data_IF_209853173702
#
_entry.id   IF_209853173702
#
_cell.length_a   1.000
_cell.length_b   1.000
_cell.length_c   1.000
_cell.angle_alpha   90.00
_cell.angle_beta   90.00
_cell.angle_gamma   90.00
#
_symmetry.space_group_name_H-M   'P 1'
#
loop_
_entity.id
_entity.type
_entity.pdbx_description
1 polymer ?
#
# COMPACT_ATOMS: atom_id res chain seq x y z
N UNK A 1 2.59 32.17 12.26
CA UNK A 1 4.54 32.45 12.50
C UNK A 1 4.89 31.55 11.24
N UNK A 2 4.58 30.76 10.68
CA UNK A 2 5.21 30.13 9.30
C UNK A 2 4.69 30.45 7.40
N UNK A 3 3.18 31.21 7.85
CA UNK A 3 2.94 32.19 6.79
C UNK A 3 3.68 33.48 6.65
N UNK A 4 4.52 33.54 7.37
CA UNK A 4 5.11 34.56 6.87
C UNK A 4 6.50 35.01 5.95
N UNK A 5 6.09 35.84 4.77
CA UNK A 5 7.34 35.95 3.89
C UNK A 5 8.67 35.93 3.83
N UNK A 6 9.40 36.17 5.24
CA UNK A 6 10.75 36.18 5.56
C UNK A 6 11.36 34.59 5.77
N UNK A 7 11.99 34.24 4.82
CA UNK A 7 12.58 33.22 4.73
C UNK A 7 13.38 33.02 6.02
N UNK A 8 14.13 33.78 6.81
CA UNK A 8 14.45 33.84 7.82
C UNK A 8 14.02 33.49 9.20
N UNK A 9 13.22 34.43 9.07
CA UNK A 9 12.12 34.06 10.20
C UNK A 9 11.43 32.63 10.35
N UNK A 10 11.00 32.32 8.73
CA UNK A 10 10.66 30.77 8.61
C UNK A 10 11.51 29.64 9.40
N UNK A 11 12.96 29.82 8.56
CA UNK A 11 13.69 28.89 9.23
C UNK A 11 13.81 28.95 10.60
N UNK A 12 13.74 30.17 11.34
CA UNK A 12 13.90 29.89 12.94
C UNK A 12 12.78 29.44 13.34
N UNK A 13 11.59 29.73 12.75
CA UNK A 13 10.41 28.87 13.22
C UNK A 13 10.22 27.40 13.16
N UNK A 14 10.56 27.10 12.34
CA UNK A 14 11.12 25.68 12.12
C UNK A 14 12.41 24.68 12.54
N UNK A 15 13.10 25.22 13.13
CA UNK A 15 14.20 25.39 13.62
C UNK A 15 13.71 25.26 15.21
N UNK A 16 13.25 25.71 15.81
CA UNK A 16 12.61 25.73 17.21
C UNK A 16 11.25 24.86 17.12
N UNK A 17 10.45 24.73 16.10
CA UNK A 17 9.40 23.47 15.71
C UNK A 17 10.11 22.09 16.46
N UNK A 18 11.24 21.89 15.48
CA UNK A 18 12.31 21.04 15.38
C UNK A 18 13.30 20.42 17.01
N UNK A 19 12.99 21.04 17.29
CA UNK A 19 13.65 21.28 18.41
C UNK A 19 12.32 20.91 19.59
N UNK A 20 11.27 21.49 19.50
CA UNK A 20 10.27 21.12 20.57
C UNK A 20 9.54 20.14 20.21
N UNK A 21 9.54 19.23 19.23
CA UNK A 21 9.36 17.77 18.71
C UNK A 21 10.67 16.80 18.95
N UNK A 22 11.68 16.98 19.15
CA UNK A 22 12.80 16.35 19.45
C UNK A 22 12.83 16.05 21.12
N UNK A 23 12.60 16.80 21.51
CA UNK A 23 12.40 17.30 22.97
C UNK A 23 10.90 16.59 24.03
N UNK A 24 10.06 16.94 23.15
CA UNK A 24 8.01 16.38 23.75
C UNK A 24 7.54 16.12 22.37
N UNK A 25 7.21 15.57 22.14
CA UNK A 25 6.56 14.97 20.37
C UNK A 25 5.28 15.22 21.18
N UNK A 26 4.78 15.10 22.45
CA UNK A 26 3.39 14.33 22.91
C UNK A 26 3.03 16.00 23.22
N UNK A 27 3.97 16.62 23.50
CA UNK A 27 3.64 18.47 23.70
C UNK A 27 2.99 18.92 22.30
N UNK A 28 3.80 19.17 21.61
CA UNK A 28 3.42 19.03 20.32
C UNK A 28 2.06 18.67 19.59
N UNK A 29 2.13 17.43 20.01
CA UNK A 29 0.24 16.51 19.10
C UNK A 29 -0.64 16.84 20.30
N UNK A 30 -0.73 17.43 21.14
CA UNK A 30 -1.41 18.11 22.25
C UNK A 30 -1.88 19.71 21.59
N UNK A 31 -0.87 20.44 21.42
CA UNK A 31 -1.12 21.21 20.62
C UNK A 31 -2.20 21.04 20.03
N UNK A 32 -1.23 20.88 18.50
CA UNK A 32 -1.88 20.47 17.43
C UNK A 32 -3.41 19.96 17.19
N UNK A 33 -3.78 18.92 18.24
CA UNK A 33 -5.49 18.48 18.67
C UNK A 33 -6.22 19.60 18.89
N UNK A 34 -5.42 20.70 20.18
CA UNK A 34 -6.11 21.62 20.77
C UNK A 34 -6.14 22.61 19.14
N UNK A 35 -5.49 22.71 18.07
CA UNK A 35 -5.42 23.70 17.18
C UNK A 35 -6.79 23.45 16.58
N UNK A 36 -7.22 22.22 16.25
CA UNK A 36 -8.36 21.99 15.47
C UNK A 36 -9.86 21.98 15.79
N UNK A 37 -9.96 22.58 17.54
CA UNK A 37 -11.12 22.79 17.78
C UNK A 37 -11.15 24.18 17.38
N UNK A 38 -9.90 24.95 17.37
CA UNK A 38 -9.87 26.73 17.38
C UNK A 38 -10.29 27.04 15.63
N UNK A 39 -9.88 26.31 14.43
CA UNK A 39 -9.72 26.44 13.23
C UNK A 39 -10.63 25.35 12.61
N UNK A 40 -11.75 25.22 11.54
CA UNK A 40 -11.56 24.16 10.49
C UNK A 40 -11.18 24.42 9.46
N UNK A 41 -10.24 25.14 9.27
CA UNK A 41 -9.45 25.42 7.77
C UNK A 41 -8.32 24.49 7.81
N UNK A 42 -8.09 23.70 7.09
CA UNK A 42 -6.89 22.56 6.83
C UNK A 42 -5.67 24.10 6.53
N UNK A 43 -5.71 25.12 5.69
CA UNK A 43 -4.71 25.38 5.09
C UNK A 43 -3.98 26.63 6.80
N UNK A 44 -4.64 26.59 8.14
CA UNK A 44 -4.15 27.15 9.12
C UNK A 44 -2.93 26.05 9.88
N UNK A 45 -3.66 24.88 9.65
CA UNK A 45 -2.85 24.13 10.92
C UNK A 45 -1.47 23.63 10.48
N UNK A 46 -0.81 23.86 11.70
CA UNK A 46 0.49 24.30 11.98
C UNK A 46 0.88 23.05 11.01
N UNK A 47 0.81 21.64 11.17
CA UNK A 47 0.96 20.69 10.64
C UNK A 47 1.02 20.52 9.31
N UNK A 48 -0.04 21.21 8.68
CA UNK A 48 -0.49 21.08 7.04
C UNK A 48 0.42 22.30 6.73
N UNK A 49 0.82 23.42 7.47
CA UNK A 49 1.65 25.06 6.93
C UNK A 49 3.19 23.98 7.28
N UNK A 50 3.74 22.68 8.18
CA UNK A 50 5.01 22.04 7.53
C UNK A 50 4.81 20.95 6.71
N UNK A 51 3.62 20.21 6.21
CA UNK A 51 3.56 19.85 5.13
C UNK A 51 3.83 20.64 3.78
N UNK A 52 3.55 21.82 3.84
CA UNK A 52 4.06 22.77 2.55
C UNK A 52 5.16 23.18 2.75
N UNK A 53 5.87 23.21 3.84
CA UNK A 53 7.10 23.50 3.62
C UNK A 53 8.02 21.92 3.40
N UNK A 54 7.53 20.99 3.48
CA UNK A 54 7.99 19.93 2.45
C UNK A 54 8.20 19.75 1.26
N UNK A 55 6.70 20.54 0.70
CA UNK A 55 6.71 20.57 -0.52
C UNK A 55 7.14 21.53 -1.70
N UNK A 56 7.39 22.80 -0.55
CA UNK A 56 8.27 24.09 -1.24
C UNK A 56 9.69 23.73 -1.17
N UNK A 57 10.06 23.24 -0.85
CA UNK A 57 11.64 22.70 -0.09
C UNK A 57 12.59 23.52 -1.56
N UNK A 58 13.39 24.72 -1.33
CA UNK A 58 13.98 24.93 -2.65
C UNK A 58 15.09 24.13 -2.89
N UNK A 59 15.71 23.70 -1.52
CA UNK A 59 16.87 22.33 -2.08
C UNK A 59 16.43 21.31 -3.51
N UNK A 60 18.05 21.40 -3.96
CA UNK A 60 17.34 20.30 -5.23
C UNK A 60 17.67 19.32 -4.46
N UNK A 61 18.28 18.85 -3.68
CA UNK A 61 18.64 17.47 -2.84
C UNK A 61 17.22 17.42 -1.73
N UNK A 62 16.07 18.04 -1.50
CA UNK A 62 15.27 17.86 -0.80
C UNK A 62 15.90 17.99 0.37
N UNK A 63 16.81 18.28 1.26
CA UNK A 63 17.33 18.40 2.70
C UNK A 63 16.56 18.76 3.45
N UNK A 64 16.02 19.76 3.49
CA UNK A 64 14.82 20.05 4.70
C UNK A 64 13.92 19.63 4.58
N UNK A 65 12.92 19.29 3.40
CA UNK A 65 11.84 18.22 3.35
C UNK A 65 12.60 16.91 4.07
N UNK A 66 13.03 16.55 3.65
CA UNK A 66 13.87 14.62 4.27
C UNK A 66 14.05 15.09 5.48
N UNK A 67 14.38 16.05 6.43
CA UNK A 67 14.35 16.69 7.71
C UNK A 67 13.26 16.50 8.54
N UNK A 68 12.41 17.36 7.53
CA UNK A 68 11.08 17.79 8.15
C UNK A 68 10.08 16.84 8.30
N UNK A 69 10.16 15.61 7.17
CA UNK A 69 9.55 13.74 7.07
C UNK A 69 9.76 13.30 8.49
N UNK A 70 11.44 13.55 8.84
CA UNK A 70 11.61 12.59 9.86
C UNK A 70 11.17 13.21 11.52
N UNK A 71 11.19 14.60 11.74
CA UNK A 71 10.17 14.64 12.32
C UNK A 71 8.89 14.93 12.28
N UNK A 72 8.22 14.71 11.52
CA UNK A 72 6.95 14.15 11.31
C UNK A 72 6.17 12.51 11.56
N UNK A 73 7.75 11.42 11.08
CA UNK A 73 7.57 10.30 11.48
C UNK A 73 7.73 10.09 12.83
N UNK A 74 8.32 10.96 14.04
CA UNK A 74 8.27 10.50 14.96
C UNK A 74 7.55 11.41 15.86
N UNK A 75 6.13 12.58 14.90
CA UNK A 75 5.14 13.03 15.53
C UNK A 75 4.04 11.91 15.70
N UNK A 76 4.21 11.23 14.25
CA UNK A 76 3.34 10.23 13.98
C UNK A 76 3.04 8.34 14.31
N UNK A 77 5.02 8.02 14.95
CA UNK A 77 5.35 7.10 15.17
C UNK A 77 4.07 6.55 16.40
N UNK A 78 3.56 5.54 16.35
CA UNK A 78 2.45 4.65 17.44
C UNK A 78 3.75 4.36 18.56
N UNK A 79 5.21 4.05 18.19
CA UNK A 79 5.81 3.50 19.75
C UNK A 79 5.93 4.84 20.28
N UNK A 80 6.71 6.21 20.02
CA UNK A 80 6.65 7.48 20.35
C UNK A 80 5.21 7.85 21.29
N UNK A 81 3.81 6.85 20.99
CA UNK A 81 2.98 7.42 21.67
C UNK A 81 2.69 6.94 22.30
N UNK A 82 2.53 5.42 22.70
CA UNK A 82 2.54 4.10 23.44
C UNK A 82 2.70 4.15 25.12
N UNK A 83 4.02 4.87 24.70
CA UNK A 83 5.05 5.50 25.82
C UNK A 83 3.99 6.40 26.42
N UNK A 84 2.65 7.05 26.52
CA UNK A 84 2.22 8.00 27.14
C UNK A 84 0.71 7.95 27.14
N UNK A 85 -0.03 7.59 25.69
CA UNK A 85 -1.22 7.36 26.14
C UNK A 85 -1.92 6.15 24.97
N UNK A 86 -2.70 5.43 24.97
CA UNK A 86 -3.19 4.67 23.93
C UNK A 86 -4.59 5.80 23.62
N UNK A 87 -4.90 6.39 24.01
CA UNK A 87 -6.26 7.28 23.81
C UNK A 87 -5.49 8.55 22.44
N UNK A 88 -4.41 8.81 23.12
CA UNK A 88 -3.56 9.88 22.42
C UNK A 88 -3.08 9.44 20.64
N UNK A 89 -2.71 8.09 20.77
CA UNK A 89 -2.47 7.43 19.59
C UNK A 89 -3.81 7.87 18.58
N UNK A 90 -4.79 6.65 19.51
CA UNK A 90 -6.20 7.05 18.27
C UNK A 90 -6.48 8.29 17.86
N UNK A 91 -6.33 9.37 18.56
CA UNK A 91 -6.84 10.84 18.35
C UNK A 91 -6.07 11.40 17.45
N UNK A 92 -4.82 11.16 17.65
CA UNK A 92 -3.63 12.17 16.88
C UNK A 92 -3.81 11.36 15.48
N UNK A 93 -3.54 10.06 15.34
CA UNK A 93 -3.50 9.08 13.91
C UNK A 93 -5.11 9.70 13.26
N UNK A 94 -5.77 9.28 13.94
CA UNK A 94 -7.40 10.16 13.19
C UNK A 94 -7.13 11.42 12.82
N UNK A 95 -6.56 12.48 13.49
CA UNK A 95 -6.69 13.54 13.38
C UNK A 95 -5.45 13.75 11.76
N UNK A 96 -4.45 13.04 11.56
CA UNK A 96 -2.97 12.87 10.95
C UNK A 96 -4.19 12.04 9.14
N UNK A 97 -4.92 11.08 9.46
CA UNK A 97 -5.29 10.66 8.13
C UNK A 97 -6.54 11.39 8.01
N UNK A 98 -7.04 12.24 8.38
CA UNK A 98 -8.21 13.17 7.87
C UNK A 98 -7.97 14.17 7.49
N UNK A 99 -7.32 15.43 7.84
CA UNK A 99 -6.82 16.35 7.58
C UNK A 99 -5.34 16.95 7.51
N UNK A 100 -4.48 15.87 7.20
CA UNK A 100 -3.23 16.27 6.81
C UNK A 100 -3.17 14.68 6.06
N UNK A 101 -2.75 14.10 5.78
CA UNK A 101 -2.37 13.26 4.74
C UNK A 101 -2.92 13.24 3.23
N UNK A 102 -4.26 13.85 2.95
CA UNK A 102 -4.89 14.43 1.33
C UNK A 102 -3.67 15.13 1.26
N UNK A 103 -3.03 16.46 2.01
CA UNK A 103 -2.54 17.47 2.30
C UNK A 103 -0.50 17.33 1.73
N UNK A 104 -0.51 16.04 2.31
CA UNK A 104 1.02 15.75 1.94
C UNK A 104 1.30 14.42 0.43
N UNK A 105 -0.30 13.82 0.24
CA UNK A 105 0.08 13.08 -0.96
C UNK A 105 -0.74 14.05 -2.25
N UNK A 106 -0.76 15.67 -1.83
CA UNK A 106 -1.35 16.06 -2.75
C UNK A 106 -0.41 16.30 -4.22
N UNK A 107 1.04 16.45 -3.99
CA UNK A 107 1.94 16.51 -5.55
C UNK A 107 1.87 15.13 -5.47
N UNK A 108 1.59 13.64 -5.30
CA UNK A 108 1.69 12.78 -5.72
C UNK A 108 0.09 12.25 -6.54
N UNK A 109 -1.02 12.96 -6.16
CA UNK A 109 -1.96 12.30 -6.84
C UNK A 109 -2.05 13.08 -8.06
N UNK A 110 -1.64 14.82 -7.95
CA UNK A 110 -1.70 15.50 -8.89
C UNK A 110 -0.46 15.02 -10.38
N UNK A 111 0.22 14.46 -10.06
CA UNK A 111 1.25 14.33 -10.40
C UNK A 111 1.10 12.85 -11.35
N UNK A 112 0.36 12.12 -10.78
CA UNK A 112 -0.25 10.82 -11.10
C UNK A 112 -1.81 11.10 -11.67
N UNK A 113 -2.40 12.15 -12.19
CA UNK A 113 -3.51 12.18 -12.73
C UNK A 113 -4.23 11.28 -13.73
N UNK A 114 -5.27 10.89 -13.79
CA UNK A 114 -5.53 10.52 -14.99
C UNK A 114 -4.85 8.86 -15.16
N UNK A 115 -3.95 8.46 -14.25
CA UNK A 115 -2.94 7.36 -14.10
C UNK A 115 -2.11 7.81 -15.29
N UNK A 116 -1.36 8.75 -16.19
CA UNK A 116 -0.38 9.17 -16.23
C UNK A 116 0.54 9.74 -15.41
N UNK A 117 2.03 9.84 -15.84
CA UNK A 117 3.20 9.91 -15.28
C UNK A 117 3.14 11.86 -15.76
N UNK A 118 3.42 12.99 -14.98
CA UNK A 118 3.44 14.28 -15.46
C UNK A 118 4.88 14.29 -15.47
N UNK A 119 5.05 16.08 -14.96
CA UNK A 119 6.74 16.03 -14.63
C UNK A 119 7.90 14.86 -13.99
N UNK A 120 8.62 14.31 -14.43
CA UNK A 120 9.71 13.98 -14.26
C UNK A 120 11.06 13.84 -14.35
N UNK A 121 11.45 15.13 -13.78
CA UNK A 121 12.78 15.79 -13.26
C UNK A 121 13.00 15.11 -11.68
N UNK A 122 14.59 15.65 -11.69
CA UNK A 122 15.18 14.92 -10.46
C UNK A 122 14.51 15.27 -9.34
N UNK A 123 13.92 16.68 -9.72
CA UNK A 123 13.26 17.24 -7.53
C UNK A 123 12.04 16.74 -7.91
N UNK A 124 11.07 16.55 -8.85
CA UNK A 124 9.65 15.99 -8.63
C UNK A 124 10.25 14.31 -8.48
N UNK A 125 10.68 13.62 -8.63
CA UNK A 125 10.42 12.03 -8.48
C UNK A 125 11.73 12.21 -7.08
N UNK A 126 12.47 13.43 -6.53
CA UNK A 126 12.70 12.79 -5.44
C UNK A 126 11.89 13.39 -4.22
N UNK A 127 10.78 14.26 -4.71
CA UNK A 127 9.44 14.45 -3.91
C UNK A 127 8.93 13.22 -3.69
N UNK A 128 8.30 12.28 -4.86
CA UNK A 128 7.61 11.41 -4.65
C UNK A 128 8.07 10.65 -4.00
N UNK A 129 9.56 10.00 -4.38
CA UNK A 129 10.15 9.26 -3.10
C UNK A 129 9.86 9.15 -1.89
N UNK A 130 10.60 10.82 -1.51
CA UNK A 130 10.03 11.13 0.27
C UNK A 130 8.67 10.78 0.67
N UNK A 131 8.13 11.48 -0.18
CA UNK A 131 6.35 11.08 -0.21
C UNK A 131 6.22 9.37 0.08
N UNK A 132 6.90 8.90 -0.84
CA UNK A 132 6.75 7.09 -0.53
C UNK A 132 7.03 6.37 0.01
N UNK A 133 8.29 7.19 0.43
CA UNK A 133 9.09 6.28 1.68
C UNK A 133 8.03 6.50 3.31
N UNK A 134 7.82 7.43 2.88
CA UNK A 134 6.68 8.36 4.53
C UNK A 134 5.62 7.24 4.44
N UNK A 135 4.60 7.14 3.31
CA UNK A 135 4.26 6.48 3.07
C UNK A 135 4.06 4.78 3.19
N UNK A 136 5.43 4.21 3.06
CA UNK A 136 6.09 3.01 3.12
C UNK A 136 6.35 3.34 4.73
N UNK A 137 6.61 3.97 6.00
CA UNK A 137 6.56 3.94 6.99
C UNK A 137 5.15 4.10 7.62
N UNK A 138 4.08 4.66 7.35
CA UNK A 138 2.84 4.76 7.37
C UNK A 138 2.30 2.77 7.71
N UNK A 139 2.67 2.50 6.65
CA UNK A 139 2.25 1.28 6.16
C UNK A 139 2.26 0.22 6.52
N UNK A 140 3.92 0.35 7.32
CA UNK A 140 4.43 -0.54 8.61
C UNK A 140 4.44 -0.77 9.94
N UNK A 141 3.78 0.88 10.69
CA UNK A 141 3.40 1.03 11.70
C UNK A 141 2.22 1.21 11.95
N UNK A 142 1.41 1.76 11.07
CA UNK A 142 -0.20 2.71 11.86
C UNK A 142 -1.13 1.53 11.63
N UNK A 143 -0.90 -0.05 11.30
CA UNK A 143 -1.26 -0.88 11.47
C UNK A 143 -3.08 -0.96 10.71
N UNK A 144 -4.52 -0.55 11.67
CA UNK A 144 -5.37 -0.98 11.13
C UNK A 144 -5.97 0.81 10.85
N UNK A 145 -5.37 1.55 10.82
CA UNK A 145 -5.65 3.13 10.79
C UNK A 145 -5.42 3.39 8.83
N UNK A 146 -4.16 2.48 8.56
CA UNK A 146 -4.08 3.23 7.27
C UNK A 146 -4.83 2.47 6.37
N UNK A 147 -5.74 1.69 6.83
CA UNK A 147 -6.49 0.74 6.05
C UNK A 147 -7.45 1.12 5.33
N UNK A 148 -8.18 2.09 6.49
CA UNK A 148 -9.68 2.74 5.91
C UNK A 148 -8.98 3.90 4.83
N UNK A 149 -7.79 4.48 5.08
CA UNK A 149 -7.48 5.01 4.06
C UNK A 149 -7.09 5.05 2.57
N UNK A 150 -6.71 3.77 2.50
CA UNK A 150 -5.71 3.31 0.93
C UNK A 150 -7.12 2.29 0.35
N UNK A 151 -7.81 2.50 1.40
CA UNK A 151 -9.48 1.58 0.17
C UNK A 151 -10.47 2.77 -0.71
N UNK A 152 -10.21 3.90 0.14
CA UNK A 152 -10.51 5.45 -0.33
C UNK A 152 -10.26 6.49 -1.55
N UNK A 153 -8.91 6.36 -1.93
CA UNK A 153 -8.07 6.75 -2.70
C UNK A 153 -7.69 5.58 -3.11
N UNK A 154 -8.08 5.98 -4.83
CA UNK A 154 -6.81 5.56 -5.40
C UNK A 154 -5.61 5.12 -5.70
N UNK A 155 -5.04 5.31 -4.66
CA UNK A 155 -3.66 5.45 -4.29
C UNK A 155 -2.86 4.12 -4.83
N UNK A 156 -3.14 3.16 -4.78
CA UNK A 156 -2.32 2.09 -4.93
C UNK A 156 -2.46 2.13 -6.71
N UNK A 157 -3.03 2.38 -7.51
CA UNK A 157 -2.81 2.69 -8.40
C UNK A 157 -2.12 4.17 -9.22
N UNK A 158 -2.54 5.19 -8.49
CA UNK A 158 -1.65 6.53 -8.80
C UNK A 158 -0.38 6.05 -8.32
N UNK A 159 0.22 4.92 -7.16
CA UNK A 159 1.89 5.18 -6.70
C UNK A 159 2.95 4.13 -8.11
N UNK A 160 1.45 3.24 -8.65
CA UNK A 160 1.87 2.10 -9.71
C UNK A 160 2.40 2.51 -10.96
N UNK A 161 1.79 3.64 -11.14
CA UNK A 161 2.21 5.11 -12.50
C UNK A 161 3.50 5.17 -12.63
N UNK A 162 4.51 5.35 -11.50
CA UNK A 162 5.73 6.03 -10.50
C UNK A 162 6.76 4.70 -11.49
N UNK A 163 5.93 3.45 -11.84
CA UNK A 163 7.10 2.43 -12.81
C UNK A 163 7.19 2.83 -13.87
N UNK A 164 6.45 4.16 -14.43
CA UNK A 164 7.08 4.75 -15.79
C UNK A 164 8.08 5.59 -15.56
N UNK A 165 8.49 5.94 -14.09
CA UNK A 165 9.42 7.45 -14.32
C UNK A 165 10.85 6.83 -14.67
N UNK A 166 11.74 7.57 -15.19
CA UNK A 166 13.12 7.22 -15.87
C UNK A 166 14.28 7.27 -14.78
N UNK A 167 13.48 7.71 -13.56
CA UNK A 167 14.37 7.30 -11.96
C UNK A 167 14.24 5.99 -11.43
N UNK A 168 15.47 5.24 -11.67
CA UNK A 168 15.10 3.94 -11.57
C UNK A 168 14.77 3.57 -9.84
N UNK A 169 15.30 4.69 -8.91
CA UNK A 169 15.22 4.46 -7.61
C UNK A 169 13.58 4.88 -7.28
N UNK A 170 13.16 5.70 -8.33
CA UNK A 170 11.96 5.92 -8.07
C UNK A 170 10.66 4.78 -8.25
N UNK A 171 11.11 4.20 -8.95
CA UNK A 171 10.15 2.61 -9.51
C UNK A 171 10.60 1.84 -8.44
N UNK A 172 11.76 1.66 -7.75
CA UNK A 172 11.52 0.62 -6.50
C UNK A 172 11.33 1.23 -5.57
N UNK A 173 11.09 1.94 -5.55
CA UNK A 173 10.10 2.92 -4.21
C UNK A 173 8.66 1.98 -4.31
N UNK A 174 8.05 2.42 -5.80
CA UNK A 174 6.83 2.17 -6.07
C UNK A 174 6.80 0.79 -5.79
N UNK A 175 7.82 -0.13 -6.25
CA UNK A 175 7.30 -1.89 -6.15
C UNK A 175 7.85 -2.09 -4.58
N UNK A 176 8.48 -1.33 -4.19
CA UNK A 176 9.34 -1.50 -2.49
C UNK A 176 7.62 -1.18 -2.13
N UNK A 177 6.99 -0.53 -2.07
CA UNK A 177 5.74 0.23 -1.36
C UNK A 177 4.55 -1.05 -1.77
N UNK A 178 3.90 -1.28 -2.50
CA UNK A 178 3.17 -2.67 -3.07
C UNK A 178 4.15 -3.56 -2.60
N UNK A 179 5.42 -3.96 -2.20
CA UNK A 179 5.57 -5.49 -1.61
C UNK A 179 5.45 -5.26 -0.11
N UNK A 180 5.81 -3.68 0.78
CA UNK A 180 4.90 -4.21 2.14
C UNK A 180 3.40 -4.22 2.29
N UNK A 181 2.60 -3.58 1.20
CA UNK A 181 1.00 -4.19 1.28
C UNK A 181 0.75 -5.39 1.18
N UNK A 182 1.34 -6.53 0.35
CA UNK A 182 1.37 -7.48 0.43
C UNK A 182 1.72 -8.28 0.97
N UNK A 183 2.80 -7.98 2.03
CA UNK A 183 3.21 -8.51 2.83
C UNK A 183 2.37 -8.30 4.73
N UNK A 184 1.50 -7.46 4.58
CA UNK A 184 0.48 -7.25 5.58
C UNK A 184 -0.53 -8.82 5.53
N UNK A 185 -0.30 -9.31 4.40
CA UNK A 185 -0.79 -10.72 3.85
C UNK A 185 -2.52 -10.47 4.36
N UNK A 186 -2.73 -9.22 4.12
CA UNK A 186 -4.39 -9.04 4.36
C UNK A 186 -5.25 -9.66 2.95
N UNK A 187 -6.08 -10.14 3.35
CA UNK A 187 -7.07 -10.28 2.33
C UNK A 187 -7.97 -9.48 1.49
N UNK A 188 -8.08 -8.19 2.14
CA UNK A 188 -8.87 -7.05 1.79
C UNK A 188 -8.00 -6.64 0.58
N UNK A 189 -6.27 -6.30 1.08
CA UNK A 189 -5.62 -5.75 -0.05
C UNK A 189 -5.11 -6.42 -1.23
N UNK A 190 -5.35 -7.77 -0.68
CA UNK A 190 -5.34 -8.23 -2.29
C UNK A 190 -6.64 -8.87 -3.11
N UNK A 191 -7.56 -8.82 -3.10
CA UNK A 191 -9.23 -8.23 -3.46
C UNK A 191 -8.83 -6.66 -3.81
N UNK A 192 -8.52 -6.14 -3.46
CA UNK A 192 -8.13 -4.60 -3.97
C UNK A 192 -7.23 -4.90 -5.49
N UNK A 193 -5.94 -5.62 -4.97
CA UNK A 193 -5.00 -5.53 -6.02
C UNK A 193 -5.64 -6.65 -7.24
N UNK A 194 -6.37 -7.24 -7.04
CA UNK A 194 -6.91 -8.38 -8.24
C UNK A 194 -8.52 -7.39 -8.92
N UNK A 195 -8.70 -6.74 -8.30
CA UNK A 195 -10.17 -5.99 -8.56
C UNK A 195 -9.78 -4.83 -9.51
N UNK A 196 -8.61 -4.15 -8.79
CA UNK A 196 -7.55 -3.38 -9.65
C UNK A 196 -7.33 -3.16 -11.03
N UNK A 197 -6.57 -4.65 -11.11
CA UNK A 197 -5.82 -5.10 -12.15
C UNK A 197 -4.57 -4.79 -11.72
N UNK A 198 -3.92 -4.41 -10.38
CA UNK A 198 -2.66 -3.36 -10.49
C UNK A 198 -1.11 -4.36 -10.72
N UNK A 199 -1.29 -5.70 -10.98
CA UNK A 199 -0.15 -6.62 -11.82
C UNK A 199 0.14 -5.96 -12.72
N UNK A 200 -0.55 -5.68 -13.83
CA UNK A 200 -0.56 -5.11 -15.23
C UNK A 200 0.53 -4.00 -15.17
N UNK A 201 0.59 -3.00 -14.53
CA UNK A 201 1.89 -2.34 -14.35
C UNK A 201 3.07 -2.62 -14.14
N UNK A 202 3.11 -3.88 -13.43
CA UNK A 202 4.33 -4.11 -13.04
C UNK A 202 5.19 -4.87 -14.25
N UNK A 203 3.62 -5.88 -15.07
CA UNK A 203 3.89 -6.62 -16.21
C UNK A 203 4.71 -5.97 -16.85
N UNK A 204 3.96 -4.58 -17.29
CA UNK A 204 4.52 -4.09 -18.64
C UNK A 204 5.57 -2.89 -18.44
N UNK A 205 5.67 -2.59 -17.34
CA UNK A 205 7.18 -2.03 -16.77
C UNK A 205 8.03 -3.62 -16.73
N UNK A 206 7.89 -4.61 -16.72
CA UNK A 206 8.84 -5.88 -16.59
C UNK A 206 9.14 -5.88 -18.66
N UNK A 207 8.11 -5.88 -19.32
CA UNK A 207 8.05 -6.36 -21.00
C UNK A 207 8.95 -5.16 -21.61
N UNK A 208 8.41 -3.47 -20.84
CA UNK A 208 9.50 -2.49 -21.13
C UNK A 208 10.96 -2.52 -20.75
N UNK A 209 11.51 -3.18 -20.24
CA UNK A 209 12.70 -3.11 -19.12
C UNK A 209 13.41 -5.05 -19.86
N UNK A 210 12.89 -5.67 -20.56
CA UNK A 210 12.56 -6.88 -20.76
C UNK A 210 14.55 -7.35 -21.27
N UNK A 211 15.39 -6.36 -22.05
CA UNK A 211 16.67 -6.62 -22.29
C UNK A 211 17.81 -6.04 -21.56
N UNK A 212 17.39 -5.72 -20.00
CA UNK A 212 18.57 -4.97 -19.72
C UNK A 212 17.94 -5.67 -17.88
N UNK A 213 18.78 -7.20 -17.56
CA UNK A 213 18.37 -7.93 -16.50
C UNK A 213 19.15 -6.75 -15.14
N UNK A 214 18.58 -6.22 -14.90
CA UNK A 214 18.64 -5.05 -13.74
C UNK A 214 18.10 -4.92 -12.58
N UNK A 215 18.32 -4.17 -11.64
CA UNK A 215 17.92 -4.20 -10.32
C UNK A 215 16.49 -4.14 -9.95
N UNK A 216 15.94 -3.57 -11.48
CA UNK A 216 14.21 -3.50 -11.20
C UNK A 216 13.43 -4.61 -11.52
N UNK A 217 14.13 -5.31 -12.89
CA UNK A 217 14.36 -6.65 -12.94
C UNK A 217 13.96 -7.86 -11.78
N UNK A 218 15.26 -7.74 -10.84
CA UNK A 218 15.35 -8.39 -9.59
C UNK A 218 14.03 -8.58 -8.77
N UNK A 219 13.91 -7.03 -8.26
CA UNK A 219 12.55 -6.72 -7.78
C UNK A 219 11.55 -6.75 -7.66
N UNK A 220 11.34 -7.08 -9.47
CA UNK A 220 9.97 -7.66 -9.76
C UNK A 220 9.59 -8.87 -9.44
N UNK A 221 10.71 -9.72 -9.95
CA UNK A 221 10.91 -10.97 -9.33
C UNK A 221 10.74 -11.35 -7.99
N UNK A 222 11.44 -10.76 -7.10
CA UNK A 222 11.48 -11.10 -5.61
C UNK A 222 10.09 -10.96 -5.56
N UNK A 223 9.10 -9.99 -6.11
CA UNK A 223 7.79 -9.79 -5.08
C UNK A 223 7.27 -10.73 -5.94
N UNK A 224 6.93 -11.32 -6.80
CA UNK A 224 6.35 -12.40 -7.47
C UNK A 224 6.67 -14.14 -6.46
N UNK A 225 8.27 -14.05 -6.11
CA UNK A 225 8.74 -14.91 -5.48
C UNK A 225 8.20 -14.73 -3.98
N UNK A 226 7.83 -14.03 -3.29
CA UNK A 226 7.57 -13.88 -2.20
C UNK A 226 6.12 -14.38 -2.04
N UNK A 227 5.36 -13.55 -3.02
CA UNK A 227 3.63 -14.03 -3.15
C UNK A 227 3.71 -15.63 -3.30
N UNK A 228 4.58 -16.32 -3.74
CA UNK A 228 4.80 -17.65 -3.94
C UNK A 228 5.34 -18.33 -2.26
N UNK A 229 6.24 -17.84 -1.97
CA UNK A 229 6.75 -18.19 -0.50
C UNK A 229 6.37 -18.05 0.24
N UNK A 230 5.10 -17.32 0.38
CA UNK A 230 4.02 -16.78 1.32
C UNK A 230 2.44 -17.53 1.21
N UNK A 231 2.76 -17.81 -0.06
CA UNK A 231 1.30 -18.89 -0.64
C UNK A 231 0.12 -17.80 -0.31
N UNK A 232 0.17 -16.86 -0.76
CA UNK A 232 -1.05 -16.24 -0.88
C UNK A 232 -1.84 -16.66 -2.35
N UNK A 233 -2.91 -17.36 -2.16
CA UNK A 233 -3.43 -17.80 -3.10
C UNK A 233 -4.36 -16.63 -3.87
N UNK A 234 -4.88 -16.02 -3.50
CA UNK A 234 -5.60 -15.31 -4.39
C UNK A 234 -4.56 -13.80 -4.98
N UNK A 235 -3.56 -14.22 -5.08
CA UNK A 235 -2.62 -13.43 -5.69
C UNK A 235 -1.89 -14.42 -6.76
N UNK A 236 -1.92 -15.51 -6.48
CA UNK A 236 -0.76 -16.84 -7.21
C UNK A 236 -1.93 -17.03 -8.20
N UNK A 237 -3.84 -16.87 -7.93
CA UNK A 237 -4.34 -17.54 -9.21
C UNK A 237 -4.55 -16.32 -9.59
N UNK A 238 -4.92 -15.08 -9.29
CA UNK A 238 -4.49 -13.68 -10.03
C UNK A 238 -3.96 -13.72 -10.96
N UNK A 239 -2.27 -13.66 -10.82
CA UNK A 239 -1.14 -13.51 -11.51
C UNK A 239 -1.45 -14.89 -12.57
N UNK A 240 -1.49 -15.92 -12.57
CA UNK A 240 -1.44 -17.19 -13.26
C UNK A 240 -2.04 -17.14 -14.44
N UNK A 241 -3.46 -16.70 -13.98
CA UNK A 241 -4.97 -16.51 -15.04
C UNK A 241 -4.41 -15.58 -15.70
N UNK A 242 -4.12 -14.25 -15.37
CA UNK A 242 -3.85 -13.00 -16.15
C UNK A 242 -2.52 -13.00 -16.39
N UNK A 243 -1.47 -13.55 -16.40
CA UNK A 243 -0.20 -13.07 -16.97
C UNK A 243 0.57 -13.90 -17.11
N UNK A 244 0.62 -15.26 -16.46
CA UNK A 244 1.52 -16.45 -16.91
C UNK A 244 1.87 -16.37 -18.34
N UNK A 245 1.35 -16.36 -19.30
CA UNK A 245 1.50 -16.47 -20.42
C UNK A 245 2.85 -15.18 -20.86
N UNK A 246 3.19 -14.57 -20.18
CA UNK A 246 4.05 -13.53 -20.75
C UNK A 246 5.35 -13.58 -19.99
N UNK A 247 5.41 -14.50 -19.20
CA UNK A 247 6.62 -14.97 -18.64
C UNK A 247 6.81 -17.03 -18.63
N UNK A 248 6.04 -17.63 -19.42
CA UNK A 248 6.28 -18.54 -19.97
C UNK A 248 7.86 -19.26 -20.31
N UNK A 249 8.41 -17.95 -21.21
CA UNK A 249 9.32 -18.06 -22.19
C UNK A 249 10.51 -17.92 -20.88
N UNK A 250 10.36 -17.85 -19.78
CA UNK A 250 11.31 -17.28 -19.20
C UNK A 250 12.16 -18.16 -17.94
N UNK A 251 12.94 -18.93 -18.53
CA UNK A 251 13.84 -20.43 -18.30
C UNK A 251 15.00 -19.68 -16.90
N UNK A 252 15.56 -18.75 -16.91
CA UNK A 252 16.36 -18.53 -16.07
C UNK A 252 16.05 -17.51 -14.53
N UNK A 253 15.20 -17.89 -14.05
CA UNK A 253 14.54 -18.21 -13.15
C UNK A 253 13.17 -19.37 -12.79
N UNK A 254 13.21 -19.82 -11.59
CA UNK A 254 12.26 -20.60 -11.37
C UNK A 254 10.74 -20.22 -10.63
N UNK A 255 10.72 -18.93 -10.50
CA UNK A 255 9.68 -18.48 -9.82
C UNK A 255 8.43 -18.45 -10.51
N UNK A 256 8.37 -18.00 -11.52
CA UNK A 256 7.33 -18.26 -12.57
C UNK A 256 6.39 -19.71 -12.61
N UNK A 257 7.52 -20.67 -13.17
CA UNK A 257 6.78 -22.02 -13.28
C UNK A 257 7.02 -22.71 -11.98
N UNK A 258 7.03 -22.26 -10.71
CA UNK A 258 6.70 -22.56 -9.23
C UNK A 258 5.71 -22.27 -9.14
N UNK A 259 4.99 -20.52 -9.54
CA UNK A 259 4.26 -19.95 -8.95
C UNK A 259 3.13 -20.74 -10.00
N UNK A 260 3.35 -21.44 -11.21
CA UNK A 260 2.53 -22.19 -11.92
C UNK A 260 1.86 -23.56 -11.01
N UNK A 261 3.03 -24.41 -10.87
CA UNK A 261 2.79 -25.89 -10.02
C UNK A 261 2.03 -24.99 -8.72
N UNK A 262 2.02 -24.12 -7.39
CA UNK A 262 1.57 -23.73 -6.74
C UNK A 262 -0.13 -23.83 -7.05
N UNK A 263 -0.63 -23.06 -8.38
CA UNK A 263 -1.77 -22.88 -8.57
C UNK A 263 -2.62 -24.05 -9.03
N UNK A 264 -1.69 -24.87 -9.93
CA UNK A 264 -2.35 -26.25 -10.27
C UNK A 264 -2.40 -27.37 -9.09
N UNK A 265 -1.68 -27.33 -7.95
CA UNK A 265 -1.75 -27.91 -7.35
C UNK A 265 -3.24 -27.76 -6.25
N UNK A 266 -3.34 -26.00 -6.08
CA UNK A 266 -3.89 -25.42 -4.97
C UNK A 266 -5.70 -26.24 -6.03
N UNK A 267 -5.67 -26.02 -7.71
CA UNK A 267 -7.33 -26.23 -7.81
C UNK A 267 -7.35 -27.85 -7.73
N UNK A 268 -6.42 -28.58 -8.14
CA UNK A 268 -6.41 -30.36 -7.86
C UNK A 268 -6.97 -30.14 -6.45
N UNK A 269 -6.22 -29.65 -5.66
CA UNK A 269 -7.41 -30.10 -4.29
C UNK A 269 -8.35 -30.01 -4.14
N UNK A 270 -8.59 -28.35 -4.62
CA UNK A 270 -10.18 -27.71 -4.51
C UNK A 270 -11.03 -28.77 -5.26
N UNK A 271 -10.86 -28.81 -6.52
CA UNK A 271 -11.22 -30.23 -7.04
C UNK A 271 -11.97 -31.81 -6.65
N UNK A 272 -10.58 -32.17 -5.78
CA UNK A 272 -10.93 -33.44 -5.02
C UNK A 272 -12.19 -33.16 -4.07
N UNK A 273 -11.92 -32.12 -3.41
CA UNK A 273 -12.80 -32.05 -1.97
C UNK A 273 -14.40 -31.45 -2.47
N UNK A 274 -14.30 -30.92 -4.23
CA UNK A 274 -15.95 -31.06 -4.71
C UNK A 274 -16.55 -32.03 -4.82
N UNK A 275 -15.43 -33.05 -5.37
CA UNK A 275 -16.05 -34.37 -5.78
C UNK A 275 -16.30 -35.44 -4.67
N UNK A 276 -15.32 -35.50 -3.18
CA UNK A 276 -15.76 -35.85 -2.26
C UNK A 276 -17.02 -35.29 -1.68
N UNK A 277 -17.36 -33.84 -1.51
CA UNK A 277 -18.49 -33.23 -1.03
C UNK A 277 -19.87 -33.53 -1.88
N UNK A 278 -20.03 -34.12 -2.80
CA UNK A 278 -20.90 -34.35 -3.40
C UNK A 278 -21.69 -35.86 -3.23
N UNK A 279 -23.06 -36.04 -2.72
CA UNK A 279 -23.43 -37.34 -2.22
C UNK A 279 -23.58 -37.94 -3.19
N UNK A 280 -22.80 -39.06 -2.92
CA UNK A 280 -23.38 -40.36 -4.02
C UNK A 280 -24.81 -40.65 -3.92
N UNK A 281 -25.90 -40.01 -5.06
CA UNK A 281 -26.98 -40.76 -4.76
C UNK A 281 -27.21 -41.98 -4.79
N UNK A 282 -26.79 -42.63 -3.54
CA UNK A 282 -27.79 -44.03 -3.24
C UNK A 282 -28.55 -44.27 -1.83
N UNK A 283 -29.57 -43.37 -2.10
CA UNK A 283 -30.82 -43.48 -1.13
C UNK A 283 -31.90 -43.61 -2.38
N UNK A 284 -32.40 -44.22 -3.32
CA UNK A 284 -32.95 -45.37 -4.67
C UNK A 284 -33.03 -46.12 -4.09
N UNK A 285 -33.16 -47.19 -2.91
CA UNK A 285 -33.55 -48.21 -2.53
C UNK A 285 -33.66 -48.82 -0.93
N UNK A 286 -34.76 -47.76 -0.67
CA UNK A 286 -35.68 -47.79 0.57
C UNK A 286 -37.16 -47.85 0.51
N UNK A 287 -37.45 -48.08 -0.78
CA UNK A 287 -38.99 -47.63 -0.85
C UNK A 287 -39.94 -48.46 -1.70
N UNK A 288 -38.99 -49.37 -1.67
CA UNK A 288 -39.65 -50.97 -2.84
C UNK A 288 -40.12 -52.17 -2.08
N UNK A 289 -39.76 -52.30 -1.04
CA UNK A 289 -40.42 -53.29 -0.10
C UNK A 289 -41.32 -53.62 1.07
N UNK A 290 -42.45 -52.51 0.27
CA UNK A 290 -43.55 -52.79 1.36
C UNK A 290 -45.02 -52.38 0.40
N UNK A 291 -45.14 -53.03 -0.22
CA UNK A 291 -46.26 -53.16 -1.18
C UNK A 291 -46.51 -54.39 -1.86
N UNK A 292 -46.90 -55.55 -1.18
CA UNK A 292 -47.30 -56.46 -2.25
C UNK A 292 -47.47 -57.63 -1.33
N UNK A 293 -48.79 -58.34 -1.56
CA UNK A 293 -49.47 -59.33 0.14
C UNK A 293 -50.14 -58.68 1.14
N UNK A 294 -51.65 -58.65 1.22
CA UNK A 294 -52.87 -59.77 0.85
C UNK A 294 -54.01 -58.83 0.76
N UNK A 295 -54.51 -58.87 -0.65
CA UNK A 295 -56.01 -58.82 -0.13
C UNK A 295 -56.43 -60.58 -0.71
N UNK A 296 -57.99 -61.18 0.16
CA UNK A 296 -58.63 -61.97 -0.52
C UNK A 296 -58.64 -62.94 0.99
N UNK A 297 -59.70 -63.42 1.82
CA UNK A 297 -60.89 -63.36 1.05
C UNK A 297 -61.83 -64.47 2.49
N UNK A 298 -62.92 -63.93 3.12
CA UNK A 298 -64.58 -64.76 3.58
C UNK A 298 -63.93 -63.47 4.59
#
# INVERSE_FOLDING_TARGET
MLSLDDITTKQAALDVFTSIVECNPSTVREYMLQETQSTQDDDELLLNLVISEIQSDPDPELSGALNLLNYLKLLIDPENMIAVSIIEKTEFLSFFYFRSMSVLLAPLMANTIDLKLGRDDFHIAQLQYLILDFLTFCIEHHTYHIRNFLQKKDLLRRVLILLKSKHQYLQLSALRFLRKIIGLKDEQYNLIIVRNNLFASIVDAYKANKRRYNLLNSAMIELFEFIRQENIKTLINYFVENFYSDFESINYVKTFHDLKLCYSTQRDKRERILSDSSPTSSTSRFYDHLNTNHILSV
#
